data_IF_154454982698
#
_entry.id   IF_154454982698
#
_cell.length_a   1.000
_cell.length_b   1.000
_cell.length_c   1.000
_cell.angle_alpha   90.00
_cell.angle_beta   90.00
_cell.angle_gamma   90.00
#
_symmetry.space_group_name_H-M   'P 1'
#
loop_
_entity.id
_entity.type
_entity.pdbx_description
1 polymer ?
#
# COMPACT_ATOMS: atom_id res chain seq x y z
N UNK A 1 -7.03 14.21 24.22
CA UNK A 1 -5.85 13.35 23.21
C UNK A 1 -5.77 12.21 22.58
N UNK A 2 -6.18 12.17 21.18
CA UNK A 2 -6.77 10.95 20.55
C UNK A 2 -5.71 9.68 20.48
N UNK A 3 -5.67 8.50 20.65
CA UNK A 3 -5.22 7.59 21.08
C UNK A 3 -5.17 6.56 19.56
N UNK A 4 -4.12 6.42 19.17
CA UNK A 4 -4.40 6.05 17.36
C UNK A 4 -3.34 4.36 17.61
N UNK A 5 -3.96 3.02 17.59
CA UNK A 5 -3.41 1.96 17.55
C UNK A 5 -2.98 1.63 15.76
N UNK A 6 -2.02 1.42 15.54
CA UNK A 6 -0.94 1.06 14.05
C UNK A 6 -0.54 -0.22 14.11
N UNK A 7 -0.86 -1.00 13.74
CA UNK A 7 -0.57 -2.67 13.91
C UNK A 7 0.13 -2.97 12.12
N UNK A 8 1.36 -2.95 12.74
CA UNK A 8 2.32 -2.56 11.06
C UNK A 8 2.51 -1.46 11.17
N UNK A 9 3.16 -0.50 12.02
CA UNK A 9 3.25 0.45 12.10
C UNK A 9 4.67 0.77 11.36
N UNK A 10 5.70 -0.15 11.32
CA UNK A 10 7.14 0.05 10.64
C UNK A 10 6.33 -0.15 9.03
N UNK A 11 5.64 -0.33 8.32
CA UNK A 11 4.63 -0.36 6.56
C UNK A 11 4.78 0.71 6.38
N UNK A 12 4.82 0.56 4.98
CA UNK A 12 5.58 1.91 4.07
C UNK A 12 3.77 2.84 4.06
N UNK A 13 2.80 2.46 5.09
CA UNK A 13 1.53 2.97 5.34
C UNK A 13 1.87 4.06 6.97
N UNK A 14 2.12 2.57 7.37
CA UNK A 14 2.04 3.05 9.42
C UNK A 14 3.17 4.03 9.26
N UNK A 15 4.06 3.72 8.35
CA UNK A 15 5.53 4.66 9.01
C UNK A 15 5.08 6.53 8.51
N UNK A 16 4.30 6.78 7.31
CA UNK A 16 4.34 7.84 6.59
C UNK A 16 3.09 8.63 7.64
N UNK A 17 1.82 7.55 7.74
CA UNK A 17 1.11 7.86 8.53
C UNK A 17 1.48 8.44 10.37
N UNK A 18 2.27 7.50 11.07
CA UNK A 18 2.63 7.69 12.36
C UNK A 18 3.88 9.52 12.52
N UNK A 19 4.26 9.62 11.41
CA UNK A 19 5.25 10.80 11.20
C UNK A 19 3.80 11.81 11.13
N UNK A 20 3.02 12.14 9.87
CA UNK A 20 2.43 13.00 9.84
C UNK A 20 1.71 13.29 10.90
N UNK A 21 1.08 12.16 12.20
CA UNK A 21 0.27 12.17 12.49
C UNK A 21 1.68 13.48 14.50
N UNK A 22 2.42 12.92 14.28
CA UNK A 22 3.32 13.31 15.28
C UNK A 22 3.86 14.89 14.92
N UNK A 23 3.60 14.87 13.62
CA UNK A 23 4.02 16.43 13.02
C UNK A 23 2.74 17.13 13.52
N UNK A 24 1.62 16.83 12.71
CA UNK A 24 0.80 17.55 12.40
C UNK A 24 -0.64 18.14 13.46
N UNK A 25 -0.69 16.67 14.62
CA UNK A 25 -1.79 16.75 15.53
C UNK A 25 -0.78 16.61 16.69
N UNK A 26 -2.11 16.82 18.06
CA UNK A 26 -1.80 16.50 19.45
C UNK A 26 -1.58 14.87 19.39
N UNK A 27 -2.33 14.11 18.88
CA UNK A 27 -2.74 12.84 18.84
C UNK A 27 -1.52 11.88 19.43
N UNK A 28 -1.64 10.85 20.28
CA UNK A 28 -0.49 9.71 20.58
C UNK A 28 -0.81 8.56 19.17
N UNK A 29 0.49 7.88 19.10
CA UNK A 29 0.79 6.68 18.71
C UNK A 29 0.65 5.80 19.20
N UNK A 30 0.41 4.52 19.40
CA UNK A 30 0.67 3.33 19.78
C UNK A 30 0.99 2.27 18.77
N UNK A 31 2.34 1.48 18.49
CA UNK A 31 1.90 0.79 17.49
C UNK A 31 2.88 -0.46 17.71
N UNK A 32 2.80 -0.90 16.96
CA UNK A 32 2.93 -2.81 17.06
C UNK A 32 4.11 -2.96 15.42
N UNK A 33 5.33 -2.89 15.53
CA UNK A 33 5.26 -4.15 14.41
C UNK A 33 6.56 -5.01 14.53
N UNK A 34 7.36 -5.70 13.81
CA UNK A 34 8.27 -6.59 14.15
C UNK A 34 9.63 -6.19 14.07
N UNK A 35 9.88 -5.12 12.88
CA UNK A 35 11.27 -4.49 13.07
C UNK A 35 11.33 -2.74 12.98
N UNK A 36 11.90 -1.78 12.88
CA UNK A 36 12.03 -0.31 13.77
C UNK A 36 12.49 0.74 12.22
N UNK A 37 12.86 0.07 11.19
CA UNK A 37 14.40 0.61 10.16
C UNK A 37 13.52 1.73 9.47
N UNK A 38 12.37 1.67 9.46
CA UNK A 38 11.60 2.92 8.67
C UNK A 38 11.12 4.02 9.69
N UNK A 39 10.64 3.25 11.12
CA UNK A 39 10.36 4.43 11.61
C UNK A 39 11.95 5.45 12.09
N UNK A 40 13.02 4.96 12.27
CA UNK A 40 14.44 5.44 12.78
C UNK A 40 14.01 6.32 13.99
N UNK A 41 14.34 7.57 13.94
CA UNK A 41 14.07 8.25 15.28
C UNK A 41 12.89 8.89 15.31
N UNK A 42 11.79 8.28 15.03
CA UNK A 42 10.09 8.38 15.34
C UNK A 42 9.71 7.69 16.74
N UNK A 43 10.33 6.15 16.68
CA UNK A 43 10.72 5.97 18.14
C UNK A 43 11.17 6.36 19.66
N UNK A 44 11.56 7.20 18.80
CA UNK A 44 12.03 8.14 20.65
C UNK A 44 11.15 9.37 20.90
N UNK A 45 10.12 9.42 19.51
CA UNK A 45 9.03 10.62 19.92
C UNK A 45 8.40 10.58 20.88
N UNK A 46 8.03 11.19 22.20
CA UNK A 46 7.10 11.37 23.39
C UNK A 46 5.97 11.15 23.45
N UNK A 47 5.44 11.12 21.72
CA UNK A 47 4.24 10.75 21.39
C UNK A 47 4.16 9.51 20.93
N UNK A 48 4.86 9.01 20.45
CA UNK A 48 4.92 7.25 20.34
C UNK A 48 5.28 6.20 21.22
N UNK A 49 4.51 5.30 21.15
CA UNK A 49 4.40 4.47 21.55
C UNK A 49 4.70 3.07 20.99
N UNK A 50 5.84 2.61 20.90
CA UNK A 50 6.36 1.64 19.97
C UNK A 50 6.50 0.15 20.88
N UNK A 51 6.00 -1.02 20.09
CA UNK A 51 6.38 -2.37 20.91
C UNK A 51 6.76 -2.75 19.80
N UNK A 52 7.64 -3.94 20.00
CA UNK A 52 8.30 -4.77 18.87
C UNK A 52 7.37 -6.40 19.02
N UNK A 53 6.61 -6.63 18.14
CA UNK A 53 6.16 -7.84 18.20
C UNK A 53 5.23 -8.48 17.10
N UNK A 54 4.59 -9.33 17.41
CA UNK A 54 3.90 -10.08 16.11
C UNK A 54 2.80 -9.75 16.51
N UNK A 55 1.35 -9.59 15.50
CA UNK A 55 -0.21 -9.60 15.65
C UNK A 55 -0.61 -10.98 15.69
N UNK A 56 0.49 -12.23 15.30
CA UNK A 56 -0.29 -13.34 15.74
C UNK A 56 0.42 -13.93 16.76
N UNK A 57 1.58 -13.43 17.55
CA UNK A 57 1.63 -14.14 19.00
C UNK A 57 1.44 -13.28 20.14
N UNK A 58 1.69 -11.77 19.73
CA UNK A 58 1.44 -10.62 21.07
C UNK A 58 -0.11 -10.64 20.83
N UNK A 59 -1.11 -11.60 21.30
CA UNK A 59 -3.03 -11.23 21.02
C UNK A 59 -3.11 -10.66 22.20
N UNK A 60 -2.58 -10.77 23.44
CA UNK A 60 -3.32 -9.93 24.70
C UNK A 60 -2.20 -8.61 24.35
N UNK A 61 -1.59 -8.42 24.37
CA UNK A 61 -1.16 -7.09 24.25
C UNK A 61 -1.96 -6.03 22.80
N UNK A 62 -2.23 -6.72 21.76
CA UNK A 62 -3.38 -6.14 20.94
C UNK A 62 -4.44 -6.22 21.61
N UNK A 63 -5.23 -7.11 21.75
CA UNK A 63 -6.59 -6.39 22.55
C UNK A 63 -6.59 -5.75 23.65
N UNK A 64 -5.23 -5.49 24.66
CA UNK A 64 -5.15 -4.66 25.51
C UNK A 64 -5.20 -3.01 24.88
N UNK A 65 -4.42 -3.11 23.81
CA UNK A 65 -4.37 -1.66 23.14
C UNK A 65 -5.32 -1.71 22.01
N UNK A 66 -5.85 -2.39 21.52
CA UNK A 66 -7.08 -2.29 20.98
C UNK A 66 -8.52 -1.46 22.25
N UNK A 67 -8.27 -1.96 23.19
CA UNK A 67 -9.40 -1.93 24.61
C UNK A 67 -9.22 -0.14 24.88
N UNK A 68 -7.76 0.16 24.89
CA UNK A 68 -6.91 1.49 25.51
C UNK A 68 -6.94 2.42 24.59
N UNK A 69 -6.96 2.70 23.01
CA UNK A 69 -6.92 3.06 21.72
C UNK A 69 -8.59 3.24 21.32
N UNK A 70 -8.50 4.66 20.49
CA UNK A 70 -10.09 5.17 20.25
C UNK A 70 -10.09 4.90 18.90
N UNK A 71 -9.25 4.58 17.86
CA UNK A 71 -9.45 4.49 16.69
C UNK A 71 -8.06 3.41 16.70
N UNK A 72 -8.66 2.39 15.46
CA UNK A 72 -7.77 1.09 15.29
C UNK A 72 -7.70 1.02 14.11
N UNK A 73 -6.16 0.74 13.30
CA UNK A 73 -5.36 0.55 12.04
C UNK A 73 -4.51 -0.69 12.23
N UNK A 74 -5.37 -2.18 11.45
CA UNK A 74 -4.56 -3.16 11.82
C UNK A 74 -4.25 -3.29 9.69
N UNK A 75 -2.84 -2.75 9.62
CA UNK A 75 -2.31 -2.06 8.47
C UNK A 75 -1.14 -3.39 8.25
N UNK A 76 -1.38 -4.87 8.50
CA UNK A 76 -0.53 -5.98 8.07
C UNK A 76 -1.02 -6.69 7.78
N UNK A 77 -0.73 -7.11 6.48
CA UNK A 77 -0.77 -7.40 5.72
C UNK A 77 -0.02 -7.88 4.25
N UNK A 78 0.16 -9.55 3.64
CA UNK A 78 0.51 -9.37 2.63
C UNK A 78 -0.03 -8.80 1.28
N UNK A 79 0.90 -7.31 0.62
CA UNK A 79 0.26 -7.46 -0.40
C UNK A 79 1.43 -7.36 -1.62
N UNK A 80 1.54 -8.51 -1.74
CA UNK A 80 2.93 -8.57 -2.74
C UNK A 80 2.24 -9.79 -3.82
N UNK A 81 2.61 -9.36 -5.24
CA UNK A 81 1.96 -10.45 -5.90
C UNK A 81 2.09 -11.79 -6.02
N UNK A 82 3.08 -11.94 -6.23
CA UNK A 82 4.23 -12.96 -6.27
C UNK A 82 3.66 -14.11 -5.14
N UNK A 83 3.92 -13.72 -3.57
CA UNK A 83 3.14 -14.73 -2.51
C UNK A 83 1.78 -15.03 -2.92
N UNK A 84 0.89 -14.06 -3.95
CA UNK A 84 -0.55 -14.69 -3.91
C UNK A 84 -0.52 -15.78 -4.59
N UNK A 85 0.38 -16.31 -5.41
CA UNK A 85 0.44 -17.33 -6.40
C UNK A 85 1.45 -18.49 -5.83
N UNK A 86 2.28 -17.96 -4.79
CA UNK A 86 3.19 -19.08 -4.59
C UNK A 86 3.02 -19.42 -2.95
N UNK A 87 2.04 -18.63 -2.30
CA UNK A 87 1.73 -19.23 -0.72
C UNK A 87 0.56 -18.47 -0.60
N UNK A 88 -0.30 -19.08 -1.17
CA UNK A 88 -1.76 -18.62 -1.07
C UNK A 88 -2.26 -18.45 0.40
N UNK A 89 -1.95 -19.75 0.91
CA UNK A 89 -2.68 -20.01 2.61
C UNK A 89 -1.99 -18.51 3.51
N UNK A 90 -0.94 -18.61 3.19
CA UNK A 90 0.03 -17.97 4.01
C UNK A 90 -0.64 -16.07 3.49
N UNK A 91 -1.63 -15.89 2.54
CA UNK A 91 -2.14 -14.89 2.58
C UNK A 91 -3.35 -14.88 3.38
N UNK A 92 -4.39 -15.75 3.09
CA UNK A 92 -5.25 -16.02 3.94
C UNK A 92 -4.94 -15.90 5.44
N UNK A 93 -4.12 -16.79 6.04
CA UNK A 93 -4.22 -16.16 7.29
C UNK A 93 -3.40 -15.44 7.71
N UNK A 94 -2.62 -14.29 7.19
CA UNK A 94 -2.38 -12.95 7.64
C UNK A 94 -3.52 -12.22 7.54
N UNK A 95 -4.07 -12.22 5.99
CA UNK A 95 -4.91 -10.88 5.67
C UNK A 95 -5.88 -11.24 6.46
N UNK A 96 -6.58 -11.92 6.81
CA UNK A 96 -8.08 -12.44 7.17
C UNK A 96 -7.73 -13.21 8.71
N UNK A 97 -7.07 -14.27 8.49
CA UNK A 97 -7.11 -14.86 10.21
C UNK A 97 -7.05 -14.48 11.29
N UNK A 98 -5.49 -13.74 11.11
CA UNK A 98 -4.82 -13.03 12.34
C UNK A 98 -5.42 -11.47 12.04
N UNK A 99 -5.89 -11.27 11.84
CA UNK A 99 -6.94 -9.88 11.49
C UNK A 99 -8.07 -10.15 11.84
N UNK A 100 -8.90 -11.09 11.58
CA UNK A 100 -10.16 -11.05 12.51
C UNK A 100 -10.33 -11.14 13.66
N UNK A 101 -9.57 -10.85 15.00
CA UNK A 101 -9.78 -11.42 16.41
C UNK A 101 -9.44 -9.84 16.61
N UNK A 102 -8.94 -8.74 16.00
CA UNK A 102 -8.96 -7.48 15.97
C UNK A 102 -10.15 -6.71 15.85
N UNK A 103 -10.75 -7.52 13.94
CA UNK A 103 -11.92 -6.72 14.44
C UNK A 103 -12.93 -7.01 15.38
N UNK A 104 -12.87 -8.19 15.75
CA UNK A 104 -14.01 -8.79 16.87
C UNK A 104 -13.35 -7.68 17.99
N UNK A 105 -12.93 -7.69 18.32
CA UNK A 105 -11.97 -6.44 19.71
C UNK A 105 -12.51 -5.37 19.62
N UNK A 106 -12.25 -4.76 18.10
CA UNK A 106 -12.50 -3.17 18.22
C UNK A 106 -14.45 -3.27 18.10
N UNK A 107 -15.17 -4.20 17.71
CA UNK A 107 -16.65 -4.39 17.92
C UNK A 107 -16.75 -4.46 19.73
N UNK A 108 -16.24 -5.92 20.11
CA UNK A 108 -16.28 -5.35 21.51
C UNK A 108 -16.12 -4.08 22.55
N UNK A 109 -15.27 -3.30 22.10
CA UNK A 109 -14.85 -2.22 23.16
C UNK A 109 -15.68 -1.33 22.38
N UNK A 110 -16.46 -0.93 20.82
CA UNK A 110 -16.96 0.01 20.76
C UNK A 110 -15.79 0.88 20.01
N UNK A 111 -14.64 0.78 19.23
CA UNK A 111 -13.41 1.55 19.04
C UNK A 111 -13.98 1.77 17.61
N UNK A 112 -13.41 2.65 16.79
CA UNK A 112 -13.37 3.16 15.23
C UNK A 112 -12.29 2.62 14.57
N UNK A 113 -13.07 1.17 14.22
CA UNK A 113 -12.37 0.58 13.53
C UNK A 113 -11.79 1.01 11.41
N UNK A 114 -10.43 1.28 11.46
CA UNK A 114 -10.49 2.21 10.27
C UNK A 114 -9.37 1.45 9.60
N UNK A 115 -10.39 -0.11 8.32
CA UNK A 115 -9.41 -0.76 7.94
C UNK A 115 -9.05 -0.72 6.18
N UNK A 116 -8.01 -1.53 6.36
CA UNK A 116 -7.01 -1.11 4.81
C UNK A 116 -8.06 -2.41 4.03
N UNK A 117 -9.20 -2.27 3.35
CA UNK A 117 -9.14 -2.77 2.34
C UNK A 117 -8.26 -2.62 0.99
N UNK A 118 -8.87 -2.75 -0.29
CA UNK A 118 -7.77 -3.04 -1.48
C UNK A 118 -8.41 -2.53 -2.89
N UNK A 119 -8.00 -1.70 -4.14
CA UNK A 119 -8.75 -1.07 -5.12
C UNK A 119 -8.71 -2.86 -5.77
N UNK A 120 -7.79 -4.22 -4.99
CA UNK A 120 -8.05 -5.04 -5.71
C UNK A 120 -9.57 -6.15 -5.46
N UNK A 121 -10.44 -5.49 -4.49
CA UNK A 121 -11.83 -6.33 -4.32
C UNK A 121 -12.41 -5.82 -5.33
N UNK A 122 -12.19 -4.94 -6.52
CA UNK A 122 -13.17 -4.71 -7.53
C UNK A 122 -12.52 -6.10 -8.66
N UNK A 123 -11.37 -6.73 -8.38
CA UNK A 123 -10.67 -7.76 -9.96
C UNK A 123 -11.36 -7.33 -10.69
N UNK A 124 -12.26 -8.19 -11.49
CA UNK A 124 -12.51 -7.93 -13.16
C UNK A 124 -13.25 -6.96 -13.04
N UNK A 125 -13.26 -6.42 -12.50
CA UNK A 125 -14.88 -5.47 -12.48
C UNK A 125 -14.68 -4.57 -14.12
N UNK A 126 -15.81 -4.56 -14.85
CA UNK A 126 -15.62 -3.67 -16.53
C UNK A 126 -16.10 -2.51 -16.25
N UNK A 127 -16.30 -1.56 -15.24
CA UNK A 127 -16.85 -0.59 -14.88
C UNK A 127 -15.36 0.70 -15.39
N UNK A 128 -15.74 1.61 -16.00
CA UNK A 128 -15.01 2.95 -16.19
C UNK A 128 -14.03 3.17 -15.20
N UNK A 129 -15.24 3.39 -14.01
CA UNK A 129 -14.82 3.97 -13.00
C UNK A 129 -15.13 3.12 -11.50
N UNK A 130 -14.44 2.76 -10.71
CA UNK A 130 -14.50 1.84 -9.97
C UNK A 130 -15.25 2.86 -8.65
N UNK A 131 -16.82 2.71 -8.14
CA UNK A 131 -17.59 3.33 -7.38
C UNK A 131 -17.28 1.86 -6.09
N UNK A 132 -17.26 2.74 -4.65
CA UNK A 132 -17.34 2.14 -3.73
C UNK A 132 -18.84 1.44 -3.07
N UNK A 133 -19.89 1.43 -3.94
CA UNK A 133 -20.77 1.57 -3.21
C UNK A 133 -21.78 0.94 -4.09
N UNK A 134 -21.03 0.63 -5.41
CA UNK A 134 -22.32 0.37 -6.71
C UNK A 134 -21.31 -0.66 -7.58
N UNK A 135 -19.87 -0.96 -7.75
CA UNK A 135 -19.21 -1.51 -8.79
C UNK A 135 -19.20 -3.37 -8.40
N UNK A 136 -19.67 -4.27 -8.83
CA UNK A 136 -19.42 -5.59 -9.21
C UNK A 136 -17.52 -5.68 -8.54
N UNK A 137 -17.27 -6.72 -7.54
CA UNK A 137 -16.88 -7.64 -7.36
C UNK A 137 -16.43 -8.84 -7.87
N UNK A 138 -15.22 -8.80 -9.31
CA UNK A 138 -15.60 -9.89 -9.79
C UNK A 138 -14.25 -10.35 -9.80
N UNK A 139 -13.95 -11.57 -10.00
CA UNK A 139 -13.22 -12.55 -9.97
C UNK A 139 -12.71 -13.56 -10.90
N UNK A 140 -11.80 -14.13 -10.91
CA UNK A 140 -11.27 -15.15 -12.06
C UNK A 140 -11.81 -16.56 -11.26
N UNK A 141 -11.77 -17.76 -12.06
CA UNK A 141 -11.89 -18.89 -11.55
C UNK A 141 -10.75 -19.34 -10.51
N UNK A 142 -11.38 -20.38 -9.44
CA UNK A 142 -10.94 -21.43 -8.10
C UNK A 142 -8.86 -21.58 -8.33
N UNK A 143 -8.59 -22.05 -9.91
CA UNK A 143 -7.31 -22.79 -10.36
C UNK A 143 -6.61 -21.40 -10.46
N UNK A 144 -7.07 -19.91 -10.43
CA UNK A 144 -6.02 -18.94 -10.44
C UNK A 144 -6.00 -18.43 -8.51
N UNK A 145 -4.78 -18.72 -8.05
CA UNK A 145 -5.10 -18.65 -6.42
C UNK A 145 -4.24 -17.14 -6.29
N UNK A 146 -3.84 -15.88 -7.51
CA UNK A 146 -3.64 -14.28 -7.44
C UNK A 146 -5.05 -14.01 -6.55
N UNK A 147 -6.33 -14.42 -6.63
CA UNK A 147 -7.22 -14.12 -6.08
C UNK A 147 -7.45 -14.26 -4.66
N UNK A 148 -6.17 -15.32 -3.99
CA UNK A 148 -6.89 -15.42 -2.46
C UNK A 148 -6.26 -14.22 -2.14
N UNK A 149 -5.91 -12.67 -2.49
CA UNK A 149 -5.65 -11.97 -1.03
C UNK A 149 -6.96 -10.81 -2.19
N UNK A 150 -7.54 -10.35 -2.53
CA UNK A 150 -8.52 -10.10 -3.06
C UNK A 150 -9.71 -10.45 -2.36
N UNK A 151 -10.15 -11.73 -2.33
CA UNK A 151 -10.85 -12.27 -1.61
C UNK A 151 -10.94 -12.23 -0.08
N UNK A 152 -9.78 -12.79 0.71
CA UNK A 152 -9.62 -12.53 1.72
C UNK A 152 -9.86 -10.80 2.57
N UNK A 153 -9.49 -10.11 1.34
CA UNK A 153 -10.04 -8.53 2.18
C UNK A 153 -11.28 -8.86 1.74
N UNK A 154 -11.80 -9.18 0.65
CA UNK A 154 -13.55 -8.85 0.20
C UNK A 154 -14.25 -9.08 1.60
N UNK A 155 -13.33 -10.48 1.92
CA UNK A 155 -14.14 -10.80 2.89
C UNK A 155 -14.65 -10.71 3.77
N UNK A 156 -12.98 -9.79 4.49
CA UNK A 156 -12.92 -9.28 5.47
C UNK A 156 -14.21 -8.14 5.73
N UNK A 157 -13.92 -7.00 4.55
CA UNK A 157 -14.92 -5.74 4.61
C UNK A 157 -16.24 -6.37 4.51
N UNK A 158 -16.68 -7.68 3.99
CA UNK A 158 -18.22 -8.23 4.47
C UNK A 158 -18.32 -8.68 5.92
N UNK A 159 -17.13 -8.81 6.72
CA UNK A 159 -17.51 -9.26 7.89
C UNK A 159 -17.61 -8.01 8.64
N UNK A 160 -16.42 -6.64 8.48
CA UNK A 160 -16.56 -5.53 9.36
C UNK A 160 -18.13 -5.07 8.97
N UNK A 161 -18.69 -4.80 7.61
CA UNK A 161 -19.94 -4.23 7.50
C UNK A 161 -20.89 -5.26 8.57
N UNK A 162 -21.13 -6.12 8.25
CA UNK A 162 -21.63 -7.49 9.11
C UNK A 162 -21.90 -6.45 10.63
N UNK A 163 -20.49 -6.47 11.35
CA UNK A 163 -20.30 -6.01 12.43
C UNK A 163 -20.62 -4.72 13.05
N UNK A 164 -20.67 -3.63 11.31
CA UNK A 164 -21.28 -2.24 11.19
C UNK A 164 -22.67 -2.18 11.56
N UNK A 165 -23.43 -3.25 10.71
CA UNK A 165 -24.96 -3.47 11.41
C UNK A 165 -25.52 -3.77 12.39
N UNK A 166 -24.60 -3.87 13.63
CA UNK A 166 -24.72 -4.54 14.76
C UNK A 166 -23.94 -3.34 15.90
N UNK A 167 -23.30 -2.27 15.30
CA UNK A 167 -22.99 -1.28 15.48
C UNK A 167 -21.53 -0.54 15.98
N UNK A 168 -20.64 -1.40 15.13
CA UNK A 168 -19.52 -1.37 15.32
C UNK A 168 -19.26 0.28 14.54
N UNK A 169 -18.53 1.10 14.61
CA UNK A 169 -17.68 2.03 14.49
C UNK A 169 -16.68 1.70 13.09
N UNK A 170 -16.96 1.91 12.04
CA UNK A 170 -16.05 1.90 10.57
C UNK A 170 -15.72 2.41 9.59
N UNK A 171 -14.40 2.27 9.28
CA UNK A 171 -13.72 3.10 7.45
C UNK A 171 -13.38 1.79 7.00
N UNK A 172 -14.19 1.59 5.78
CA UNK A 172 -13.31 1.08 5.06
C UNK A 172 -12.82 1.89 4.08
N UNK A 173 -11.18 1.90 3.80
CA UNK A 173 -10.26 2.52 3.00
C UNK A 173 -9.96 1.26 1.60
N UNK A 174 -10.15 1.65 0.44
CA UNK A 174 -9.67 0.98 -0.87
C UNK A 174 -8.09 1.73 -0.82
N UNK A 175 -6.85 2.02 -1.03
CA UNK A 175 -5.89 2.28 -1.79
C UNK A 175 -5.71 2.10 -3.41
N UNK A 176 -5.41 3.18 -3.82
CA UNK A 176 -5.43 3.08 -5.61
C UNK A 176 -3.46 3.07 -5.84
N UNK A 177 -2.60 2.12 -6.07
CA UNK A 177 -1.19 2.14 -6.02
C UNK A 177 -0.83 3.47 -5.54
N UNK A 178 -0.71 3.37 -4.20
CA UNK A 178 -0.21 4.37 -3.66
C UNK A 178 1.73 4.42 -3.84
N UNK A 179 2.04 5.22 -4.23
CA UNK A 179 3.58 5.11 -4.59
C UNK A 179 4.31 6.33 -3.23
N UNK A 180 5.52 6.43 -3.42
CA UNK A 180 6.34 7.02 -2.34
C UNK A 180 7.91 6.59 -2.10
N UNK A 181 8.55 7.59 -1.27
CA UNK A 181 9.67 6.80 -0.60
C UNK A 181 9.64 5.93 0.24
N UNK A 182 10.43 5.01 0.15
CA UNK A 182 9.81 3.87 1.09
C UNK A 182 9.26 2.71 1.07
N UNK A 183 8.90 2.91 -0.17
CA UNK A 183 7.29 1.58 -0.47
C UNK A 183 8.06 0.39 -0.54
N UNK A 184 9.13 0.37 -1.92
CA UNK A 184 9.86 -1.34 -1.12
C UNK A 184 11.55 -0.70 -1.06
N UNK A 185 12.84 -1.77 -0.83
CA UNK A 185 14.17 -1.50 -1.26
C UNK A 185 14.49 -1.31 -2.54
N UNK A 186 15.36 -0.45 -2.68
CA UNK A 186 15.84 -0.31 -3.95
C UNK A 186 17.45 -1.39 -4.06
N UNK A 187 18.08 -1.65 -2.64
CA UNK A 187 19.00 -2.67 -2.23
C UNK A 187 18.44 -4.08 -2.88
N UNK A 188 17.41 -4.47 -2.83
CA UNK A 188 17.63 -5.74 -3.50
C UNK A 188 16.33 -5.76 -3.72
N UNK A 189 16.22 -5.14 -4.70
CA UNK A 189 14.75 -5.54 -5.67
C UNK A 189 14.40 -6.66 -6.13
N UNK A 190 13.25 -6.87 -5.78
CA UNK A 190 13.35 -8.59 -6.31
C UNK A 190 12.15 -8.39 -7.54
N UNK A 191 12.41 -9.28 -8.38
CA UNK A 191 11.58 -9.17 -9.81
C UNK A 191 9.96 -10.19 -9.21
N UNK A 192 8.95 -9.36 -9.35
CA UNK A 192 7.33 -9.82 -9.23
C UNK A 192 7.23 -9.45 -7.53
N UNK A 193 8.03 -9.24 -6.88
CA UNK A 193 7.72 -9.16 -5.40
C UNK A 193 7.44 -7.54 -4.67
N UNK A 194 8.67 -6.80 -5.76
CA UNK A 194 8.84 -5.14 -5.36
C UNK A 194 8.07 -4.54 -6.45
N UNK A 195 7.13 -3.81 -6.05
CA UNK A 195 6.00 -2.75 -6.33
C UNK A 195 6.46 -2.25 -7.67
N UNK A 196 5.87 -1.65 -8.92
CA UNK A 196 6.47 -1.46 -10.29
C UNK A 196 7.51 -0.16 -10.15
N UNK A 197 7.02 1.10 -9.37
CA UNK A 197 7.53 2.20 -9.62
C UNK A 197 9.33 1.70 -8.73
N UNK A 198 9.18 1.57 -7.90
CA UNK A 198 10.66 0.86 -7.21
C UNK A 198 11.15 -0.37 -8.07
N UNK A 199 10.88 -1.10 -8.32
CA UNK A 199 11.31 -2.16 -9.42
C UNK A 199 11.77 -1.44 -10.42
N UNK A 200 11.35 -0.61 -10.85
CA UNK A 200 11.63 0.54 -11.94
C UNK A 200 12.94 1.25 -11.61
N UNK A 201 12.62 2.16 -10.59
CA UNK A 201 13.87 2.69 -9.91
C UNK A 201 15.27 2.01 -9.41
N UNK A 202 14.91 0.47 -9.01
CA UNK A 202 16.24 -0.32 -8.99
C UNK A 202 17.09 -0.53 -10.58
N UNK A 203 16.29 -1.23 -11.10
CA UNK A 203 16.81 -1.26 -12.75
C UNK A 203 17.34 -0.28 -13.05
N UNK A 204 16.93 1.56 -13.55
CA UNK A 204 17.80 2.31 -13.54
C UNK A 204 18.37 2.79 -12.95
N UNK A 205 18.39 2.24 -11.59
CA UNK A 205 20.01 2.77 -10.59
C UNK A 205 21.02 1.26 -11.02
N UNK A 206 21.11 0.19 -11.50
CA UNK A 206 21.99 -0.97 -12.03
C UNK A 206 22.10 -0.61 -13.29
N UNK A 207 21.49 -0.20 -14.31
CA UNK A 207 21.44 0.34 -15.80
C UNK A 207 20.65 -1.04 -16.14
N UNK A 208 19.83 -1.78 -15.61
CA UNK A 208 19.20 -3.26 -16.10
C UNK A 208 17.90 -3.07 -17.55
N UNK A 209 17.41 -3.35 -17.57
CA UNK A 209 16.53 -3.98 -18.74
C UNK A 209 14.92 -3.62 -17.81
N UNK A 210 14.35 -2.59 -18.13
CA UNK A 210 12.91 -3.05 -17.78
C UNK A 210 11.97 -3.67 -18.55
N UNK A 211 11.73 -5.08 -18.07
CA UNK A 211 10.46 -5.90 -18.13
C UNK A 211 9.11 -5.26 -18.10
N UNK A 212 8.70 -5.43 -19.05
CA UNK A 212 6.96 -4.96 -19.86
C UNK A 212 6.59 -5.90 -19.63
N UNK A 213 5.71 -6.37 -18.96
CA UNK A 213 4.43 -7.64 -18.67
C UNK A 213 3.20 -7.44 -19.82
N UNK A 214 3.43 -8.47 -21.01
CA UNK A 214 2.27 -8.27 -21.80
C UNK A 214 2.44 -6.67 -22.66
N UNK A 215 3.55 -6.42 -23.08
CA UNK A 215 3.71 -5.32 -23.35
C UNK A 215 3.89 -3.75 -22.86
N UNK A 216 3.28 -3.69 -21.57
CA UNK A 216 2.93 -2.23 -20.36
C UNK A 216 1.65 -2.01 -20.56
N UNK A 217 0.38 -2.92 -21.44
CA UNK A 217 -0.60 -1.61 -21.80
C UNK A 217 -1.51 -1.74 -20.76
N UNK A 218 -1.56 -2.44 -19.61
CA UNK A 218 -2.12 -2.01 -18.72
C UNK A 218 -1.95 -0.99 -17.91
N UNK A 219 -3.09 -0.13 -16.92
CA UNK A 219 -3.30 1.10 -16.71
C UNK A 219 -3.29 1.03 -15.21
N UNK A 220 -2.84 2.05 -14.42
CA UNK A 220 -3.23 2.21 -13.22
C UNK A 220 -3.23 3.71 -12.60
N UNK A 221 -3.85 4.18 -11.70
CA UNK A 221 -4.45 5.24 -11.07
C UNK A 221 -3.35 5.09 -9.99
N UNK A 222 -2.14 5.46 -10.20
CA UNK A 222 -1.01 6.20 -9.22
C UNK A 222 -1.52 7.26 -8.12
N UNK A 223 -1.55 7.30 -6.87
CA UNK A 223 -1.78 8.03 -5.65
C UNK A 223 -0.24 8.05 -5.34
N UNK A 224 0.06 9.37 -5.19
CA UNK A 224 1.51 10.12 -3.92
C UNK A 224 1.04 9.74 -2.84
N UNK A 225 1.83 9.38 -2.02
CA UNK A 225 1.75 8.45 -0.27
C UNK A 225 0.81 10.04 0.56
N UNK A 226 1.76 10.91 0.22
CA UNK A 226 1.04 12.58 0.95
C UNK A 226 -0.49 12.41 0.92
N UNK A 227 -1.06 12.25 -0.42
CA UNK A 227 -2.41 12.48 -0.95
C UNK A 227 -3.27 11.60 0.33
N UNK A 228 -2.37 10.10 0.28
CA UNK A 228 -3.03 9.32 1.06
C UNK A 228 -3.57 9.38 2.19
N UNK A 229 -2.05 9.38 2.80
CA UNK A 229 -1.94 9.96 4.24
C UNK A 229 -3.05 11.21 4.75
N UNK A 230 -3.18 12.21 3.84
CA UNK A 230 -4.12 13.39 4.38
C UNK A 230 -5.49 12.78 4.24
N UNK A 231 -6.27 11.98 3.51
CA UNK A 231 -6.95 11.13 3.60
C UNK A 231 -7.25 10.21 4.64
N UNK A 232 -6.33 9.66 5.17
CA UNK A 232 -6.28 8.91 6.22
C UNK A 232 -6.40 9.56 7.58
N UNK A 233 -5.95 10.73 7.97
CA UNK A 233 -5.60 11.23 8.96
C UNK A 233 -7.25 12.43 9.02
N UNK A 234 -7.55 12.53 7.96
CA UNK A 234 -9.19 13.30 8.07
C UNK A 234 -10.28 12.44 8.46
N UNK A 235 -9.95 10.76 7.97
CA UNK A 235 -10.86 9.33 8.29
C UNK A 235 -10.57 9.02 9.97
N UNK A 236 -9.42 9.20 10.59
CA UNK A 236 -9.27 9.17 11.90
C UNK A 236 -9.71 10.03 12.53
N UNK A 237 -9.84 11.71 11.86
CA UNK A 237 -10.65 13.09 12.72
C UNK A 237 -11.71 12.38 12.91
N UNK A 238 -12.47 11.78 12.09
CA UNK A 238 -14.01 11.53 12.11
C UNK A 238 -14.43 12.57 12.35
N UNK A 239 -14.18 14.03 11.63
CA UNK A 239 -15.38 14.70 12.04
C UNK A 239 -16.62 14.86 12.22
N UNK A 240 -17.68 14.80 12.77
CA UNK A 240 -18.58 14.81 13.49
C UNK A 240 -19.32 13.87 12.57
N UNK A 241 -18.26 12.70 12.57
CA UNK A 241 -18.64 11.40 12.27
C UNK A 241 -19.46 11.18 10.71
N UNK A 242 -18.77 11.74 10.13
CA UNK A 242 -18.42 11.55 8.61
C UNK A 242 -18.04 10.34 7.68
N UNK A 243 -16.63 9.96 8.42
CA UNK A 243 -16.30 8.66 8.16
C UNK A 243 -16.75 7.27 8.64
N UNK A 244 -17.89 7.49 9.65
CA UNK A 244 -18.41 6.56 10.10
C UNK A 244 -19.67 5.42 9.31
N UNK A 245 -19.26 4.31 9.19
CA UNK A 245 -20.12 3.31 8.31
C UNK A 245 -19.61 3.85 6.78
N UNK A 246 -18.52 4.09 6.21
CA UNK A 246 -18.14 4.31 4.97
C UNK A 246 -17.09 3.42 4.45
N UNK A 247 -17.07 3.46 3.23
CA UNK A 247 -16.51 3.28 2.23
C UNK A 247 -15.57 4.16 0.87
N UNK A 248 -14.49 4.43 1.47
CA UNK A 248 -13.92 5.26 0.82
C UNK A 248 -12.67 4.81 -0.45
N UNK A 249 -12.76 4.94 -1.84
CA UNK A 249 -11.79 4.79 -2.56
C UNK A 249 -10.81 6.13 -2.19
N UNK A 250 -9.41 5.97 -2.01
CA UNK A 250 -8.25 6.57 -1.95
C UNK A 250 -7.00 6.83 -3.10
N UNK A 251 -7.58 7.87 -4.07
CA UNK A 251 -6.98 7.24 -5.31
C UNK A 251 -7.05 8.86 -6.12
N UNK A 252 -6.14 8.83 -6.81
CA UNK A 252 -5.84 10.06 -7.93
C UNK A 252 -6.19 9.51 -9.45
N UNK A 253 -7.58 9.72 -10.18
CA UNK A 253 -7.82 8.99 -11.13
C UNK A 253 -6.89 10.08 -12.46
N UNK A 254 -6.77 11.11 -12.37
CA UNK A 254 -6.02 12.09 -13.39
C UNK A 254 -4.36 11.74 -13.61
N UNK A 255 -3.83 10.90 -12.47
CA UNK A 255 -2.78 10.12 -12.59
C UNK A 255 -2.79 8.87 -13.21
N UNK A 256 -3.47 8.01 -14.13
CA UNK A 256 -4.21 7.00 -14.86
C UNK A 256 -2.73 6.71 -15.70
N UNK A 257 -1.85 6.31 -15.63
CA UNK A 257 -0.80 5.74 -16.34
C UNK A 257 -0.77 4.44 -16.84
N UNK A 258 -0.23 3.72 -18.35
CA UNK A 258 -0.16 2.15 -18.08
C UNK A 258 0.94 2.30 -17.86
N UNK A 259 1.66 0.84 -17.44
CA UNK A 259 2.83 0.50 -17.18
C UNK A 259 4.28 0.99 -18.08
N UNK A 260 3.79 1.16 -19.54
CA UNK A 260 4.98 1.74 -20.46
C UNK A 260 4.96 3.00 -20.12
N UNK A 261 3.95 3.70 -19.94
CA UNK A 261 3.96 5.37 -19.93
C UNK A 261 4.72 5.69 -18.41
N UNK A 262 4.58 4.91 -17.23
CA UNK A 262 5.15 5.20 -16.58
C UNK A 262 6.59 4.83 -16.72
N UNK A 263 6.99 3.77 -16.84
CA UNK A 263 8.45 3.95 -17.89
C UNK A 263 9.55 4.58 -18.16
N UNK A 264 8.77 5.12 -19.36
CA UNK A 264 9.38 6.44 -19.89
C UNK A 264 9.45 7.84 -19.32
N UNK A 265 8.01 7.98 -18.08
CA UNK A 265 8.29 8.94 -17.56
C UNK A 265 9.66 9.21 -16.58
N UNK A 266 9.57 7.76 -15.84
CA UNK A 266 10.99 7.37 -14.96
C UNK A 266 11.94 7.63 -15.35
N UNK A 267 12.64 6.85 -16.94
CA UNK A 267 13.78 7.12 -17.93
C UNK A 267 14.02 8.52 -17.90
N UNK A 268 12.82 9.41 -18.73
CA UNK A 268 12.80 10.99 -18.56
C UNK A 268 13.02 11.32 -17.55
N UNK A 269 13.27 11.50 -16.42
CA UNK A 269 13.03 11.95 -15.10
C UNK A 269 14.31 11.78 -14.63
N UNK A 270 14.81 10.33 -14.89
CA UNK A 270 16.30 9.93 -14.17
C UNK A 270 17.29 10.40 -15.31
N UNK A 271 16.80 10.66 -16.32
CA UNK A 271 18.38 11.06 -17.79
C UNK A 271 18.54 12.72 -16.97
N UNK A 272 17.55 13.63 -16.21
CA UNK A 272 17.49 14.84 -15.34
C UNK A 272 18.74 14.77 -14.02
N UNK A 273 18.57 13.63 -13.61
CA UNK A 273 19.81 13.56 -12.32
C UNK A 273 20.64 13.32 -12.65
N UNK A 274 22.05 13.98 -12.29
CA UNK A 274 22.90 13.20 -12.01
C UNK A 274 23.50 11.74 -11.61
N UNK A 275 22.78 11.55 -10.69
CA UNK A 275 23.26 10.16 -9.95
C UNK A 275 22.78 8.97 -11.03
N UNK A 276 21.78 9.19 -11.40
CA UNK A 276 20.96 8.07 -12.40
C UNK A 276 21.34 8.21 -13.96
N UNK A 277 21.84 9.52 -14.61
CA UNK A 277 21.52 9.90 -16.43
C UNK A 277 22.38 8.61 -16.78
N UNK A 278 23.49 8.58 -16.30
CA UNK A 278 24.35 7.56 -17.16
C UNK A 278 23.91 5.81 -17.13
N UNK A 279 23.75 5.35 -16.05
CA UNK A 279 22.45 4.39 -15.66
C UNK A 279 21.34 4.29 -16.81
N UNK A 280 20.87 5.29 -16.80
CA UNK A 280 19.15 5.13 -17.22
C UNK A 280 19.23 5.06 -19.15
N UNK A 281 20.41 5.65 -19.39
CA UNK A 281 20.79 5.33 -21.18
C UNK A 281 21.41 4.09 -21.17
N UNK A 282 21.71 3.41 -20.58
CA UNK A 282 22.03 1.73 -20.44
C UNK A 282 20.26 1.05 -20.75
N UNK A 283 19.27 1.17 -19.72
CA UNK A 283 18.07 0.55 -19.70
C UNK A 283 17.27 1.03 -21.13
N UNK A 284 16.69 -0.51 -21.38
CA UNK A 284 16.22 -0.55 -22.75
C UNK A 284 14.44 -1.34 -22.04
N UNK A 285 13.66 -0.71 -22.86
CA UNK A 285 12.17 -1.51 -22.48
C UNK A 285 12.16 -2.75 -23.24
N UNK A 286 12.12 -4.18 -22.06
CA UNK A 286 12.20 -5.33 -23.37
C UNK A 286 10.60 -5.86 -22.74
N UNK A 287 9.78 -6.71 -23.68
CA UNK A 287 8.60 -7.66 -23.91
C UNK A 287 8.61 -8.82 -23.22
N UNK A 288 8.06 -8.84 -22.33
CA UNK A 288 7.58 -10.81 -21.27
C UNK A 288 6.12 -10.76 -21.35
N UNK A 289 5.60 -12.02 -21.16
CA UNK A 289 4.54 -12.16 -20.77
C UNK A 289 4.05 -12.71 -19.50
N UNK A 290 2.90 -12.58 -18.75
CA UNK A 290 2.68 -12.49 -17.64
C UNK A 290 3.01 -13.93 -17.08
N UNK A 291 3.04 -15.11 -17.83
CA UNK A 291 2.94 -16.68 -17.27
C UNK A 291 4.42 -16.65 -16.93
N UNK A 292 5.31 -15.87 -17.55
CA UNK A 292 6.60 -15.94 -17.43
C UNK A 292 7.29 -15.48 -16.10
N UNK A 293 6.91 -13.94 -15.95
CA UNK A 293 6.89 -12.92 -15.08
C UNK A 293 6.44 -13.80 -13.27
N UNK A 294 5.12 -13.95 -13.28
CA UNK A 294 4.56 -14.12 -12.42
C UNK A 294 4.21 -15.39 -11.96
N UNK A 295 4.62 -16.45 -13.27
CA UNK A 295 3.86 -17.51 -13.09
C UNK A 295 2.38 -17.93 -13.68
N UNK A 296 2.35 -19.70 -13.77
CA UNK A 296 0.76 -19.77 -14.59
C UNK A 296 -0.25 -19.24 -13.14
N UNK A 297 -1.35 -18.78 -13.16
CA UNK A 297 -1.93 -18.51 -12.38
C UNK A 297 -2.23 -17.32 -12.03
N UNK A 298 -1.38 -16.20 -12.58
CA UNK A 298 -1.81 -14.63 -12.50
C UNK A 298 -2.89 -14.33 -13.62
N UNK A 299 -3.52 -13.29 -13.39
CA UNK A 299 -4.24 -12.97 -14.50
C UNK A 299 -4.26 -11.49 -13.42
N UNK A 300 -4.42 -10.38 -15.06
CA UNK A 300 -4.12 -9.05 -14.59
C UNK A 300 -5.39 -8.09 -15.20
N UNK A 301 -5.54 -7.02 -14.18
CA UNK A 301 -6.69 -6.06 -14.70
C UNK A 301 -6.09 -4.83 -15.59
N UNK A 302 -6.63 -4.82 -16.56
CA UNK A 302 -6.35 -3.77 -17.82
C UNK A 302 -6.50 -2.51 -17.06
N UNK A 303 -7.73 -2.25 -16.51
CA UNK A 303 -7.91 -0.84 -15.89
C UNK A 303 -8.28 -0.41 -14.42
N UNK A 304 -7.87 0.21 -13.69
CA UNK A 304 -8.30 0.72 -12.19
C UNK A 304 -8.46 2.13 -11.90
N UNK A 305 -9.79 2.55 -12.50
CA UNK A 305 -9.75 4.40 -12.08
C UNK A 305 -10.71 4.08 -11.16
N UNK A 306 -10.40 4.68 -10.15
CA UNK A 306 -10.87 5.21 -8.76
C UNK A 306 -11.99 6.39 -9.11
N UNK A 307 -13.50 5.93 -8.76
CA UNK A 307 -14.19 6.97 -8.51
C UNK A 307 -13.92 7.44 -6.94
N UNK A 308 -13.87 8.82 -6.99
CA UNK A 308 -13.32 9.09 -5.26
C UNK A 308 -14.44 10.38 -4.88
N UNK A 309 -15.87 10.49 -5.90
CA UNK A 309 -16.78 11.42 -5.14
C UNK A 309 -17.45 11.89 -3.99
N UNK A 310 -17.79 10.58 -3.10
CA UNK A 310 -17.99 10.24 -1.81
C UNK A 310 -16.58 10.71 -0.94
N UNK A 311 -15.50 10.38 -1.36
CA UNK A 311 -14.07 10.73 -0.54
C UNK A 311 -13.66 12.15 -0.25
N UNK A 312 -14.19 12.86 -1.32
CA UNK A 312 -13.86 14.24 -1.32
C UNK A 312 -14.99 14.91 -1.06
N UNK A 313 -16.16 14.82 -0.84
CA UNK A 313 -17.00 15.64 -0.47
C UNK A 313 -17.31 14.82 1.19
N UNK A 314 -16.98 14.07 1.74
CA UNK A 314 -17.57 13.51 3.14
C UNK A 314 -16.23 13.98 3.98
N UNK A 315 -15.00 13.82 2.96
CA UNK A 315 -14.03 14.10 4.22
C UNK A 315 -13.11 15.82 3.73
N UNK A 316 -13.56 16.28 2.65
CA UNK A 316 -13.03 17.24 2.12
C UNK A 316 -11.63 17.53 1.91
N UNK A 317 -11.46 16.24 1.02
CA UNK A 317 -9.89 16.11 0.46
C UNK A 317 -10.04 15.70 -1.18
N UNK A 318 -9.22 16.35 -1.48
CA UNK A 318 -8.87 16.05 -2.81
C UNK A 318 -7.31 15.25 -3.31
N UNK A 319 -6.98 14.63 -4.09
CA UNK A 319 -5.01 14.23 -4.44
C UNK A 319 -4.98 15.57 -5.23
N UNK A 320 -3.62 16.15 -4.99
CA UNK A 320 -3.02 17.02 -5.47
C UNK A 320 -1.74 17.04 -6.43
N UNK A 321 -0.84 15.97 -6.37
CA UNK A 321 0.25 15.82 -6.15
C UNK A 321 -0.12 15.23 -7.42
N UNK A 322 0.49 15.62 -8.99
CA UNK A 322 0.64 15.03 -10.21
C UNK A 322 1.65 14.01 -10.32
N UNK A 323 1.86 12.97 -11.33
CA UNK A 323 2.72 12.10 -11.33
C UNK A 323 4.11 12.81 -11.00
N UNK A 324 4.55 13.47 -12.24
CA UNK A 324 5.64 14.43 -12.81
C UNK A 324 6.48 14.58 -10.88
N UNK A 325 5.58 15.11 -10.23
CA UNK A 325 5.76 15.62 -8.78
C UNK A 325 6.37 14.26 -8.09
N UNK A 326 5.16 13.35 -7.94
CA UNK A 326 5.39 12.05 -7.48
C UNK A 326 6.84 11.64 -7.51
N UNK A 327 7.01 11.47 -8.74
CA UNK A 327 8.24 10.75 -9.42
C UNK A 327 9.33 11.50 -8.97
N UNK A 328 9.55 12.86 -9.52
CA UNK A 328 10.81 13.79 -8.81
C UNK A 328 11.32 13.51 -7.33
N UNK A 329 9.71 13.19 -6.61
CA UNK A 329 10.41 13.28 -4.86
C UNK A 329 10.85 11.77 -4.77
N UNK A 330 10.07 10.80 -5.29
CA UNK A 330 10.72 9.61 -4.84
C UNK A 330 12.30 9.39 -5.56
N UNK A 331 12.69 9.73 -6.69
CA UNK A 331 14.31 10.07 -7.09
C UNK A 331 15.35 10.53 -6.12
N UNK A 332 14.59 12.18 -5.71
CA UNK A 332 15.10 12.61 -4.72
C UNK A 332 15.39 11.97 -3.40
N UNK A 333 14.93 11.05 -3.07
CA UNK A 333 14.35 10.61 -1.58
C UNK A 333 15.36 9.42 -1.76
N UNK A 334 15.41 8.73 -2.96
CA UNK A 334 16.48 7.83 -3.66
C UNK A 334 17.80 8.27 -3.23
N UNK A 335 18.31 9.37 -3.79
CA UNK A 335 19.35 9.69 -4.86
C UNK A 335 20.72 9.44 -3.77
N UNK A 336 20.94 10.24 -2.40
CA UNK A 336 21.82 9.29 -1.55
C UNK A 336 22.09 7.75 -1.64
N UNK A 337 21.14 7.17 -2.22
CA UNK A 337 21.59 5.66 -1.64
C UNK A 337 21.69 5.22 -2.94
N UNK A 338 22.13 5.96 -4.36
CA UNK A 338 22.33 5.15 -5.56
C UNK A 338 23.81 4.36 -5.23
N UNK A 339 24.77 5.39 -4.67
CA UNK A 339 26.08 4.42 -4.75
C UNK A 339 26.07 3.16 -4.28
N UNK A 340 25.37 3.19 -2.67
CA UNK A 340 25.31 1.84 -2.36
C UNK A 340 24.50 0.58 -2.65
N UNK A 341 23.89 0.90 -3.28
CA UNK A 341 22.51 0.11 -4.07
C UNK A 341 23.25 -0.48 -5.03
N UNK A 342 24.19 0.62 -6.20
CA UNK A 342 25.18 -0.04 -6.90
C UNK A 342 26.08 -1.50 -6.30
N UNK A 343 26.87 -1.02 -5.35
CA UNK A 343 27.95 -1.73 -4.80
C UNK A 343 27.44 -3.00 -4.33
N UNK A 344 26.66 -3.14 -4.00
CA UNK A 344 25.28 -4.60 -3.24
C UNK A 344 25.73 -5.50 -4.50
N UNK A 345 25.35 -5.20 -6.15
CA UNK A 345 25.21 -5.75 -7.19
C UNK A 345 27.05 -6.33 -7.37
N UNK A 346 27.92 -4.99 -7.55
CA UNK A 346 29.46 -5.70 -7.69
C UNK A 346 30.07 -6.47 -7.30
N UNK A 347 29.57 -6.72 -5.48
CA UNK A 347 29.75 -8.01 -5.10
C UNK A 347 29.09 -9.13 -4.90
N UNK A 348 27.67 -9.16 -5.32
CA UNK A 348 27.40 -10.58 -5.30
C UNK A 348 27.32 -11.55 -6.81
N UNK A 349 28.11 -10.42 -7.85
CA UNK A 349 28.52 -11.00 -8.87
C UNK A 349 29.77 -11.42 -8.87
N UNK A 350 30.62 -11.52 -7.78
CA UNK A 350 32.47 -11.74 -7.56
C UNK A 350 32.00 -13.71 -6.58
N UNK A 351 31.32 -13.71 -6.18
CA UNK A 351 31.12 -14.90 -4.99
C UNK A 351 30.05 -16.10 -6.03
N UNK A 352 30.56 -16.20 -7.30
CA UNK A 352 29.61 -17.29 -8.40
C UNK A 352 30.81 -18.16 -8.65
#
# INVERSE_FOLDING_TARGET
>A
MKKVLILGVNGFIGHHLSKRILETTDWEVYGMDMQTERLGDLVNHPRMHFFEGDITINKEWVEYHVKKCDVILPLVAIATPSTYVKDPLRVFELDFEANLPIVRSAAKYGKHLVFPSTSEVYGMCSDSEFDPEASPLIYGPINKPRWIYACSKQLMDRVIWGYGMEGLNFTLFRPFNWIGPGLDSIYTPKEGSSRVVTQFLGHIVRGENIKLVDGGSQKRAFTYIDDGIDALVRIIANKNGVASGKIYNIGNPSNNYSVRELANMMLEQAAQIDEYKDTAKQVQLVETTSGAYYGNGYQDVQNRVPKIANTMEDLGWKPTTVMKDALANIFEAYRTHVAEARSLVEDGNGNK
#
